data_IF_554545479568
#
_entry.id   IF_554545479568
#
_cell.length_a   1.000
_cell.length_b   1.000
_cell.length_c   1.000
_cell.angle_alpha   90.00
_cell.angle_beta   90.00
_cell.angle_gamma   90.00
#
_symmetry.space_group_name_H-M   'P 1'
#
loop_
_entity.id
_entity.type
_entity.pdbx_description
1 polymer ?
#
# COMPACT_ATOMS: atom_id res chain seq x y z
N UNK A 1 -4.64 -38.02 -29.34
CA UNK A 1 -5.92 -37.46 -28.22
C UNK A 1 -5.22 -36.48 -27.29
N UNK A 2 -5.67 -35.76 -27.18
CA UNK A 2 -5.88 -34.39 -26.30
C UNK A 2 -4.70 -34.40 -25.19
N UNK A 3 -4.05 -33.08 -25.97
CA UNK A 3 -3.16 -32.28 -24.98
C UNK A 3 -3.46 -30.88 -24.73
N UNK A 4 -4.57 -30.59 -23.94
CA UNK A 4 -4.92 -29.71 -24.25
C UNK A 4 -5.89 -29.41 -22.88
N UNK A 5 -5.53 -30.15 -21.64
CA UNK A 5 -6.11 -30.36 -20.44
C UNK A 5 -5.86 -29.22 -19.21
N UNK A 6 -4.43 -28.15 -19.58
CA UNK A 6 -3.71 -27.03 -18.76
C UNK A 6 -4.14 -25.55 -18.64
N UNK A 7 -4.92 -25.94 -19.76
CA UNK A 7 -5.44 -24.27 -20.20
C UNK A 7 -6.28 -23.22 -19.60
N UNK A 8 -7.01 -23.92 -18.70
CA UNK A 8 -7.91 -23.74 -17.74
C UNK A 8 -6.87 -23.10 -16.13
N UNK A 9 -5.94 -23.44 -15.94
CA UNK A 9 -5.06 -22.91 -14.81
C UNK A 9 -4.48 -21.55 -14.40
N UNK A 10 -4.25 -21.03 -15.72
CA UNK A 10 -3.92 -19.50 -16.10
C UNK A 10 -5.12 -18.41 -16.44
N UNK A 11 -4.61 -17.39 -15.90
CA UNK A 11 -5.25 -16.03 -15.88
C UNK A 11 -5.60 -16.11 -17.62
N UNK A 12 -7.05 -16.07 -17.59
CA UNK A 12 -7.98 -16.09 -18.89
C UNK A 12 -8.50 -14.98 -19.46
N UNK A 13 -8.03 -13.71 -18.82
CA UNK A 13 -8.65 -12.33 -18.75
C UNK A 13 -7.37 -11.15 -19.80
N UNK A 14 -7.71 -11.27 -20.75
CA UNK A 14 -6.66 -10.20 -21.65
C UNK A 14 -6.95 -9.37 -21.58
N UNK A 15 -5.99 -8.17 -21.26
CA UNK A 15 -6.23 -6.44 -21.52
C UNK A 15 -6.72 -6.02 -22.08
N UNK A 16 -7.60 -5.27 -22.38
CA UNK A 16 -8.56 -4.95 -23.01
C UNK A 16 -8.60 -3.15 -22.80
N UNK A 17 -8.82 -2.19 -23.81
CA UNK A 17 -8.88 -0.97 -23.84
C UNK A 17 -10.25 -0.83 -22.34
N UNK A 18 -11.24 -1.47 -22.39
CA UNK A 18 -12.61 -1.46 -22.11
C UNK A 18 -12.32 -2.26 -20.24
N UNK A 19 -11.14 -3.04 -20.33
CA UNK A 19 -10.74 -3.86 -19.41
C UNK A 19 -9.54 -3.68 -19.08
N UNK A 20 -8.85 -2.62 -18.48
CA UNK A 20 -7.54 -2.58 -17.78
C UNK A 20 -6.93 -2.79 -16.39
N UNK A 21 -7.91 -3.46 -15.77
CA UNK A 21 -7.95 -3.79 -14.52
C UNK A 21 -9.45 -4.56 -14.42
N UNK A 22 -9.52 -5.92 -13.51
CA UNK A 22 -10.05 -6.70 -12.95
C UNK A 22 -10.66 -5.75 -11.39
N UNK A 23 -11.65 -5.49 -10.98
CA UNK A 23 -11.45 -4.33 -9.70
C UNK A 23 -12.58 -5.26 -8.58
N UNK A 24 -12.76 -5.20 -7.40
CA UNK A 24 -13.72 -5.40 -6.39
C UNK A 24 -13.55 -4.28 -5.51
N UNK A 25 -14.41 -3.78 -5.00
CA UNK A 25 -15.04 -2.76 -3.91
C UNK A 25 -15.04 -3.20 -2.95
N UNK A 26 -14.92 -2.95 -1.78
CA UNK A 26 -15.20 -3.49 -0.32
C UNK A 26 -17.25 -2.87 -0.27
N UNK A 27 -18.19 -3.81 -0.06
CA UNK A 27 -19.31 -2.91 -0.69
C UNK A 27 -19.40 -2.57 1.45
N UNK A 28 -19.11 -2.65 2.43
CA UNK A 28 -19.21 -1.40 3.40
C UNK A 28 -18.50 -0.53 4.09
N UNK A 29 -17.71 0.13 2.77
CA UNK A 29 -17.05 1.66 3.31
C UNK A 29 -17.21 1.99 1.75
N UNK A 30 -18.81 2.97 2.07
CA UNK A 30 -19.08 4.05 0.56
C UNK A 30 -17.77 4.78 -0.01
N UNK A 31 -18.15 5.02 -1.10
CA UNK A 31 -16.94 5.43 -2.04
C UNK A 31 -17.50 6.37 -3.27
N UNK A 32 -16.73 7.22 -3.49
CA UNK A 32 -17.63 7.87 -4.60
C UNK A 32 -16.78 7.32 -5.89
N UNK A 33 -17.92 7.06 -6.82
CA UNK A 33 -17.27 6.34 -8.34
C UNK A 33 -17.55 4.86 -7.97
N UNK A 34 -18.44 4.59 -6.99
CA UNK A 34 -19.03 2.55 -7.30
C UNK A 34 -19.18 2.31 -8.28
N UNK A 35 -18.47 0.60 -8.38
CA UNK A 35 -18.40 -0.17 -9.58
C UNK A 35 -19.65 -0.03 -10.69
N UNK A 36 -20.48 0.95 -10.83
CA UNK A 36 -21.67 1.31 -11.90
C UNK A 36 -21.18 2.23 -12.44
N UNK A 37 -20.33 3.31 -12.28
CA UNK A 37 -20.17 4.70 -12.66
C UNK A 37 -18.86 3.81 -14.65
N UNK A 38 -19.00 2.82 -15.61
CA UNK A 38 -18.60 3.10 -16.86
C UNK A 38 -17.20 3.34 -16.93
N UNK A 39 -16.32 3.14 -16.06
CA UNK A 39 -14.91 3.88 -16.96
C UNK A 39 -13.98 3.48 -15.55
N UNK A 40 -13.21 2.36 -15.75
CA UNK A 40 -11.97 2.17 -14.98
C UNK A 40 -11.51 3.15 -14.50
N UNK A 41 -12.04 2.82 -13.09
CA UNK A 41 -10.86 3.89 -12.17
C UNK A 41 -9.40 3.28 -12.42
N UNK A 42 -7.97 4.33 -12.75
CA UNK A 42 -6.76 3.94 -12.40
C UNK A 42 -6.84 3.06 -11.17
N UNK A 43 -7.07 3.69 -9.89
CA UNK A 43 -6.41 3.69 -8.72
C UNK A 43 -7.94 3.24 -7.85
N UNK A 44 -7.59 3.91 -6.00
CA UNK A 44 -8.92 3.24 -5.64
C UNK A 44 -10.00 4.34 -6.07
N UNK A 45 -11.59 3.93 -5.12
CA UNK A 45 -12.12 4.61 -5.60
C UNK A 45 -12.41 5.86 -4.49
N UNK A 46 -12.37 7.07 -5.31
CA UNK A 46 -12.25 8.37 -4.60
C UNK A 46 -13.17 8.71 -3.31
N UNK A 47 -12.68 9.11 -2.68
CA UNK A 47 -13.12 9.57 -1.21
C UNK A 47 -14.46 11.27 -1.61
N UNK A 48 -15.10 10.91 -0.89
CA UNK A 48 -16.26 12.55 -1.02
C UNK A 48 -15.37 13.75 -0.74
N UNK A 49 -15.41 14.62 -2.19
CA UNK A 49 -14.97 16.21 -1.89
C UNK A 49 -13.03 15.66 -1.87
N UNK A 50 -13.02 15.11 -2.52
CA UNK A 50 -11.38 14.54 -3.00
C UNK A 50 -11.02 15.95 -4.12
N UNK A 51 -10.04 16.19 -3.90
CA UNK A 51 -9.73 17.78 -4.63
C UNK A 51 -8.42 16.76 -5.57
N UNK A 52 -8.11 15.93 -6.29
CA UNK A 52 -7.18 15.35 -7.14
C UNK A 52 -6.37 16.48 -7.92
N UNK A 53 -7.37 17.10 -8.71
CA UNK A 53 -6.66 17.89 -10.11
C UNK A 53 -5.85 19.37 -9.29
N UNK A 54 -6.32 19.41 -8.09
CA UNK A 54 -5.32 20.74 -7.58
C UNK A 54 -4.73 20.14 -6.98
N UNK A 55 -4.73 18.67 -6.22
CA UNK A 55 -3.53 17.90 -6.00
C UNK A 55 -2.17 17.49 -7.03
N UNK A 56 -2.78 16.85 -8.15
CA UNK A 56 -2.08 16.93 -9.52
C UNK A 56 -0.97 17.90 -9.19
N UNK A 57 -1.59 19.25 -9.82
CA UNK A 57 -0.95 20.49 -10.17
C UNK A 57 -0.44 20.85 -8.75
N UNK A 58 -0.34 20.92 -7.59
CA UNK A 58 0.39 21.41 -7.00
C UNK A 58 1.49 20.55 -6.33
N UNK A 59 1.34 19.66 -6.57
CA UNK A 59 2.51 18.35 -6.32
C UNK A 59 3.04 18.29 -7.38
N UNK A 60 2.58 18.43 -8.86
CA UNK A 60 3.42 18.81 -10.09
C UNK A 60 4.62 20.12 -9.66
N UNK A 61 4.18 20.96 -9.42
CA UNK A 61 4.97 22.20 -9.03
C UNK A 61 6.16 21.89 -7.55
N UNK A 62 5.58 21.41 -6.90
CA UNK A 62 6.82 20.70 -5.99
C UNK A 62 7.79 19.65 -6.05
N UNK A 63 7.31 18.97 -7.33
CA UNK A 63 8.26 18.09 -7.58
C UNK A 63 9.17 18.88 -8.98
N UNK A 64 8.94 19.91 -9.38
CA UNK A 64 9.75 20.61 -10.63
C UNK A 64 10.48 21.44 -9.94
N UNK A 65 9.95 22.30 -8.55
CA UNK A 65 11.01 23.00 -7.65
C UNK A 65 12.35 22.10 -6.94
N UNK A 66 11.82 20.80 -6.62
CA UNK A 66 12.90 19.76 -5.99
C UNK A 66 13.60 19.22 -7.21
N UNK A 67 13.29 19.32 -8.53
CA UNK A 67 14.15 18.60 -9.53
C UNK A 67 14.89 19.74 -10.04
N UNK A 68 14.36 21.14 -9.90
CA UNK A 68 15.03 22.17 -10.17
C UNK A 68 16.65 22.81 -9.29
N UNK A 69 16.29 22.47 -8.20
CA UNK A 69 17.14 22.40 -6.97
C UNK A 69 17.90 21.33 -7.72
N UNK A 70 17.76 19.96 -7.51
CA UNK A 70 18.63 18.84 -7.90
C UNK A 70 19.65 19.54 -9.00
N UNK A 71 18.93 19.53 -10.13
CA UNK A 71 19.84 20.27 -11.11
C UNK A 71 21.10 21.10 -11.07
N UNK A 72 20.55 22.34 -10.01
CA UNK A 72 21.48 23.42 -9.08
C UNK A 72 22.56 22.66 -8.68
N UNK A 73 22.51 21.40 -8.21
CA UNK A 73 23.48 20.62 -7.33
C UNK A 73 24.25 20.02 -7.65
N UNK A 74 23.52 19.25 -9.12
CA UNK A 74 24.46 18.66 -10.38
C UNK A 74 25.23 19.78 -10.72
N UNK A 75 25.28 20.72 -10.87
CA UNK A 75 25.96 21.67 -11.77
C UNK A 75 26.98 21.87 -10.79
N UNK A 76 26.75 22.72 -9.54
CA UNK A 76 27.20 23.08 -8.75
C UNK A 76 28.86 22.19 -8.59
N UNK A 77 28.23 20.57 -8.58
CA UNK A 77 29.12 19.44 -8.22
C UNK A 77 29.89 19.84 -9.86
N UNK A 78 29.87 19.76 -10.74
CA UNK A 78 30.51 19.75 -12.44
C UNK A 78 31.17 21.24 -12.10
N UNK A 79 30.90 22.12 -11.62
CA UNK A 79 31.78 23.25 -11.80
C UNK A 79 33.20 23.28 -10.56
N UNK A 80 33.12 22.41 -9.46
CA UNK A 80 33.67 22.46 -8.31
C UNK A 80 34.89 20.87 -8.70
N UNK A 81 35.23 20.32 -9.96
CA UNK A 81 35.84 19.22 -10.26
C UNK A 81 35.67 18.01 -9.68
N UNK A 82 36.39 17.25 -9.83
CA UNK A 82 36.33 16.07 -9.45
C UNK A 82 36.37 15.71 -8.24
N UNK A 83 35.99 16.75 -7.12
CA UNK A 83 36.47 16.61 -6.25
C UNK A 83 35.01 15.55 -5.44
N UNK A 84 34.94 14.70 -4.41
CA UNK A 84 34.16 14.36 -3.72
C UNK A 84 33.11 15.51 -2.81
N UNK A 85 31.55 14.82 -3.25
CA UNK A 85 30.44 15.83 -2.92
C UNK A 85 30.68 16.25 -1.32
N UNK A 86 30.79 17.62 -1.00
CA UNK A 86 30.75 17.64 0.60
C UNK A 86 29.62 17.42 1.30
N UNK A 87 29.55 16.74 2.47
CA UNK A 87 29.12 15.91 3.27
C UNK A 87 27.86 16.69 3.59
N UNK A 88 28.02 18.51 3.87
CA UNK A 88 27.29 19.66 4.35
C UNK A 88 26.29 19.72 2.68
N UNK A 89 27.08 19.42 1.30
CA UNK A 89 25.48 19.82 0.65
C UNK A 89 24.83 18.50 0.49
N UNK A 90 25.15 16.64 0.22
CA UNK A 90 24.36 15.61 0.42
C UNK A 90 23.61 15.63 1.62
N UNK A 91 23.64 16.04 2.63
CA UNK A 91 22.72 16.63 3.33
C UNK A 91 21.47 17.51 3.48
N UNK A 92 22.07 18.46 2.67
CA UNK A 92 21.00 19.25 1.98
C UNK A 92 19.79 18.58 1.25
N UNK A 93 20.62 17.68 0.10
CA UNK A 93 19.76 16.85 -0.86
C UNK A 93 18.75 16.08 0.04
N UNK A 94 19.21 15.26 0.84
CA UNK A 94 18.69 14.24 2.00
C UNK A 94 17.62 15.54 2.39
N UNK A 95 17.43 16.10 3.14
CA UNK A 95 16.54 17.78 3.57
C UNK A 95 15.57 17.80 2.68
N UNK A 96 16.60 17.99 1.50
CA UNK A 96 15.43 18.34 0.53
C UNK A 96 14.32 17.55 0.01
N UNK A 97 14.93 16.33 0.10
CA UNK A 97 13.70 15.15 -0.68
C UNK A 97 13.22 14.53 0.33
N UNK A 98 13.46 14.75 1.66
CA UNK A 98 12.29 14.51 2.91
C UNK A 98 11.13 15.30 2.78
N UNK A 99 11.41 17.04 3.07
CA UNK A 99 11.02 18.08 3.03
C UNK A 99 9.92 17.32 1.71
N UNK A 100 9.86 17.45 0.46
CA UNK A 100 9.28 17.34 -0.93
C UNK A 100 8.14 16.32 -0.76
N UNK A 101 8.86 14.82 -0.37
CA UNK A 101 7.83 14.31 0.28
C UNK A 101 7.03 14.68 1.34
N UNK A 102 7.42 15.57 2.00
CA UNK A 102 6.24 15.60 3.24
C UNK A 102 5.39 16.28 2.96
N UNK A 103 6.03 17.53 1.71
CA UNK A 103 4.80 18.25 1.42
C UNK A 103 3.66 17.42 0.57
N UNK A 104 4.54 16.61 -0.70
CA UNK A 104 3.48 16.04 -1.31
C UNK A 104 2.38 15.05 -0.66
N UNK A 105 2.83 14.75 0.70
CA UNK A 105 2.05 13.62 1.46
C UNK A 105 0.99 14.73 2.26
N UNK A 106 1.06 15.92 2.66
CA UNK A 106 0.66 16.85 3.25
C UNK A 106 -0.67 17.84 2.59
N UNK A 107 -0.14 17.82 1.25
CA UNK A 107 -1.00 18.24 -0.19
C UNK A 107 -2.13 17.04 -0.38
N UNK A 108 -1.51 16.08 -0.50
CA UNK A 108 -2.53 14.94 -0.66
C UNK A 108 -3.59 14.54 1.03
N UNK A 109 -3.19 14.63 2.01
CA UNK A 109 -3.96 15.12 2.72
C UNK A 109 -5.26 15.89 2.23
N UNK A 110 -5.07 17.41 2.02
CA UNK A 110 -5.67 18.66 2.74
C UNK A 110 -6.33 18.32 1.54
N UNK A 111 -6.14 17.87 0.04
CA UNK A 111 -7.16 17.37 -0.83
C UNK A 111 -7.59 16.19 -0.77
N UNK A 112 -8.21 15.43 0.11
CA UNK A 112 -8.29 14.16 0.14
C UNK A 112 -7.90 12.82 -0.51
N UNK A 113 -6.26 13.34 -1.08
CA UNK A 113 -5.82 12.12 -1.88
C UNK A 113 -5.24 11.09 -1.00
N UNK A 114 -5.99 10.60 -0.26
CA UNK A 114 -5.27 9.80 0.54
C UNK A 114 -4.97 8.50 0.65
N UNK A 115 -5.63 7.83 -0.51
CA UNK A 115 -5.70 5.87 -0.70
C UNK A 115 -4.28 5.39 -0.63
N UNK A 116 -4.08 4.79 -0.73
CA UNK A 116 -3.07 4.16 -1.16
C UNK A 116 -3.06 2.19 -1.32
N UNK A 117 -1.96 1.29 -1.26
CA UNK A 117 -2.10 0.26 -2.17
C UNK A 117 -0.86 -0.97 -1.33
N UNK A 118 -1.08 -1.91 -0.87
CA UNK A 118 -0.18 -2.98 -0.81
C UNK A 118 0.10 -3.60 -2.22
N UNK A 119 1.34 -4.01 -2.60
CA UNK A 119 1.29 -4.37 -4.21
C UNK A 119 1.57 -5.69 -3.87
N UNK A 120 1.20 -6.37 -4.74
CA UNK A 120 1.56 -8.21 -4.61
C UNK A 120 2.15 -8.68 -6.11
N UNK A 121 3.18 -9.50 -6.07
CA UNK A 121 3.71 -9.49 -7.50
C UNK A 121 3.27 -10.69 -7.66
N UNK A 122 2.43 -11.54 -8.26
CA UNK A 122 1.77 -12.94 -8.07
C UNK A 122 2.23 -13.58 -10.09
N UNK A 123 3.06 -14.86 -9.74
CA UNK A 123 3.14 -15.37 -10.66
C UNK A 123 1.65 -15.73 -11.43
N UNK A 124 2.13 -16.01 -12.66
CA UNK A 124 0.69 -16.28 -13.60
C UNK A 124 -0.11 -17.58 -13.25
N UNK A 125 0.68 -18.49 -13.13
CA UNK A 125 -0.09 -20.10 -12.20
C UNK A 125 -1.05 -19.88 -11.10
N UNK A 126 -0.53 -19.30 -10.40
CA UNK A 126 -1.65 -18.88 -9.10
C UNK A 126 -2.35 -17.31 -9.30
N UNK A 127 -1.78 -16.58 -9.98
CA UNK A 127 -3.05 -15.63 -10.02
C UNK A 127 -4.41 -15.98 -10.06
N UNK A 128 -4.83 -16.37 -10.22
CA UNK A 128 -6.33 -17.12 -9.89
C UNK A 128 -7.16 -17.61 -8.69
N UNK A 129 -6.38 -18.36 -8.01
CA UNK A 129 -5.99 -18.55 -6.84
C UNK A 129 -5.96 -17.19 -5.69
N UNK A 130 -4.75 -16.82 -5.89
CA UNK A 130 -4.90 -15.56 -4.75
C UNK A 130 -5.44 -14.39 -5.20
N UNK A 131 -6.15 -14.31 -6.05
CA UNK A 131 -7.32 -13.27 -6.90
C UNK A 131 -8.54 -13.48 -6.20
N UNK A 132 -8.98 -14.77 -6.05
CA UNK A 132 -10.04 -15.34 -5.76
C UNK A 132 -10.14 -15.06 -4.17
N UNK A 133 -8.85 -15.18 -3.33
CA UNK A 133 -8.98 -15.12 -1.93
C UNK A 133 -9.40 -13.97 -1.59
N UNK A 134 -8.18 -12.60 -2.24
CA UNK A 134 -8.49 -11.27 -2.21
C UNK A 134 -9.66 -10.95 -2.14
N UNK A 135 -10.30 -11.39 -3.51
CA UNK A 135 -11.42 -10.62 -3.96
C UNK A 135 -12.69 -10.92 -2.75
N UNK A 136 -12.47 -12.01 -2.39
CA UNK A 136 -13.60 -12.56 -1.77
C UNK A 136 -13.18 -11.96 0.05
N UNK A 137 -12.51 -11.85 0.60
CA UNK A 137 -11.95 -10.96 1.90
C UNK A 137 -12.30 -9.83 1.51
N UNK A 138 -11.86 -9.33 0.11
CA UNK A 138 -12.21 -7.68 0.39
C UNK A 138 -14.00 -7.80 0.42
N UNK A 139 -14.64 -8.24 -0.20
CA UNK A 139 -16.33 -8.28 -0.27
C UNK A 139 -17.02 -8.77 1.29
N UNK A 140 -15.93 -9.40 2.10
CA UNK A 140 -16.61 -9.80 3.48
C UNK A 140 -15.58 -9.05 4.30
N UNK A 141 -15.45 -7.58 3.92
CA UNK A 141 -14.84 -6.46 4.90
C UNK A 141 -13.75 -6.75 5.88
N UNK A 142 -13.02 -7.84 5.11
CA UNK A 142 -11.57 -8.54 6.20
C UNK A 142 -10.45 -7.73 5.81
N UNK A 143 -10.18 -7.32 4.70
CA UNK A 143 -9.32 -6.36 3.60
C UNK A 143 -9.85 -5.00 3.90
N UNK A 144 -9.14 -4.15 3.01
CA UNK A 144 -9.18 -2.95 2.68
C UNK A 144 -10.42 -2.23 1.92
N UNK A 145 -10.43 -0.91 1.33
CA UNK A 145 -11.77 -0.77 0.39
C UNK A 145 -11.97 -0.88 -0.79
N UNK A 146 -10.83 -1.57 -1.29
CA UNK A 146 -11.45 -2.09 -2.34
C UNK A 146 -9.60 -3.21 -2.96
N UNK A 147 -9.67 -3.94 -4.48
CA UNK A 147 -8.82 -4.55 -4.81
C UNK A 147 -8.68 -4.77 -5.55
N UNK A 148 -7.68 -4.51 -7.06
CA UNK A 148 -7.28 -4.70 -8.25
C UNK A 148 -6.51 -5.93 -8.86
N UNK A 149 -6.73 -6.69 -9.70
CA UNK A 149 -5.61 -7.39 -10.20
C UNK A 149 -5.37 -7.07 -11.99
N UNK A 150 -4.27 -6.94 -12.27
CA UNK A 150 -3.63 -6.90 -13.26
C UNK A 150 -4.40 -8.41 -14.35
N UNK A 151 -4.80 -7.74 -15.63
CA UNK A 151 -5.29 -8.60 -16.54
C UNK A 151 -4.07 -8.99 -17.23
N UNK A 152 -4.08 -10.26 -18.15
CA UNK A 152 -3.08 -10.61 -18.51
C UNK A 152 -2.78 -9.59 -19.89
N UNK A 153 -1.19 -9.62 -20.08
CA UNK A 153 -1.02 -8.67 -21.28
C UNK A 153 -0.93 -9.14 -22.21
N UNK A 154 0.00 -10.49 -22.24
CA UNK A 154 -0.17 -11.60 -23.91
C UNK A 154 -0.33 -12.88 -22.98
N UNK A 155 -0.89 -13.71 -23.84
CA UNK A 155 -1.02 -15.03 -23.63
C UNK A 155 0.34 -16.10 -23.79
N UNK A 156 0.48 -16.42 -22.07
CA UNK A 156 1.88 -16.99 -21.96
C UNK A 156 2.92 -16.19 -21.53
N UNK A 157 2.46 -15.08 -21.35
CA UNK A 157 3.51 -14.20 -20.33
C UNK A 157 3.47 -14.84 -19.28
N UNK A 158 5.51 -14.82 -19.00
CA UNK A 158 5.84 -15.17 -17.40
C UNK A 158 6.04 -14.12 -16.66
N UNK A 159 5.25 -12.83 -16.87
CA UNK A 159 5.26 -11.93 -15.91
C UNK A 159 4.22 -12.24 -14.89
N UNK A 160 5.16 -11.53 -13.81
CA UNK A 160 4.23 -11.77 -12.55
C UNK A 160 3.29 -10.39 -12.70
N UNK A 161 1.71 -11.05 -12.27
CA UNK A 161 0.52 -10.13 -12.00
C UNK A 161 0.63 -9.30 -11.55
N UNK A 162 0.32 -8.40 -11.11
CA UNK A 162 0.00 -6.73 -10.09
C UNK A 162 -1.37 -7.17 -9.41
N UNK A 163 -1.31 -7.78 -7.79
CA UNK A 163 -2.57 -7.46 -7.35
C UNK A 163 -2.16 -6.33 -6.41
N UNK A 164 -2.70 -5.27 -6.48
CA UNK A 164 -3.27 -4.11 -5.31
C UNK A 164 -4.29 -4.55 -4.54
N UNK A 165 -3.87 -4.30 -3.09
CA UNK A 165 -4.90 -4.36 -2.14
C UNK A 165 -5.27 -3.08 -0.88
N UNK A 166 -6.31 -1.79 -1.32
CA UNK A 166 -6.51 -0.43 -0.65
C UNK A 166 -6.40 -0.60 0.37
N UNK A 167 -6.18 0.38 0.77
CA UNK A 167 -6.72 1.18 2.40
C UNK A 167 -7.08 2.79 1.97
N UNK A 168 -8.04 2.73 3.07
CA UNK A 168 -8.47 4.20 2.84
C UNK A 168 -7.79 5.19 3.23
N UNK A 169 -6.68 5.50 4.22
CA UNK A 169 -5.61 6.50 4.70
C UNK A 169 -4.31 6.04 4.35
N UNK A 170 -3.38 6.46 3.84
CA UNK A 170 -1.59 6.09 3.62
C UNK A 170 -1.24 6.62 5.06
N UNK A 171 -1.97 7.45 6.07
CA UNK A 171 -1.53 7.64 7.11
C UNK A 171 -2.31 6.71 8.05
N UNK A 172 -2.81 6.20 8.36
CA UNK A 172 -3.68 4.99 9.66
C UNK A 172 -2.79 4.26 9.35
N UNK A 173 -1.59 3.77 10.16
CA UNK A 173 -0.51 2.79 9.84
C UNK A 173 -1.34 1.61 10.66
N UNK A 174 -2.31 2.06 11.53
CA UNK A 174 -3.25 0.81 12.01
C UNK A 174 -3.77 -0.12 11.23
N UNK A 175 -4.64 0.55 10.21
CA UNK A 175 -5.78 -0.08 9.25
C UNK A 175 -4.74 -0.34 8.34
N UNK A 176 -3.35 0.11 7.79
CA UNK A 176 -2.85 -0.45 6.88
C UNK A 176 -1.95 -1.98 7.94
N UNK A 177 -1.87 -1.50 9.11
CA UNK A 177 -0.97 -2.93 9.80
C UNK A 177 -2.36 -3.89 10.24
N UNK A 178 -3.20 -3.61 10.28
CA UNK A 178 -4.68 -4.50 10.05
C UNK A 178 -5.19 -5.51 8.48
N UNK A 179 -4.40 -4.74 7.45
CA UNK A 179 -4.73 -5.23 6.23
C UNK A 179 -3.39 -6.22 6.35
N UNK A 180 -2.16 -5.82 6.28
CA UNK A 180 -1.40 -6.44 6.62
C UNK A 180 -1.57 -7.96 7.10
N UNK A 181 -1.97 -7.61 8.55
CA UNK A 181 -1.99 -8.77 9.20
C UNK A 181 -2.76 -10.07 8.59
N UNK A 182 -3.86 -9.48 8.04
CA UNK A 182 -5.15 -10.48 7.54
C UNK A 182 -4.24 -11.12 6.07
N UNK A 183 -3.63 -10.55 5.60
CA UNK A 183 -2.68 -11.10 4.28
C UNK A 183 -1.73 -11.90 5.19
N UNK A 184 -1.18 -12.10 5.95
CA UNK A 184 -0.10 -12.70 6.02
C UNK A 184 -1.56 -14.34 6.28
N UNK A 185 -2.21 -13.40 7.80
CA UNK A 185 -3.30 -14.92 7.61
C UNK A 185 -4.08 -15.45 7.09
N UNK A 186 -4.23 -14.99 5.77
CA UNK A 186 -4.79 -15.36 4.50
C UNK A 186 -3.30 -16.34 3.76
N UNK A 187 -2.10 -16.17 4.01
CA UNK A 187 -0.64 -16.74 3.86
C UNK A 187 -0.28 -16.42 2.41
N UNK A 188 -0.87 -14.74 2.25
CA UNK A 188 -0.37 -14.12 0.66
C UNK A 188 0.81 -13.83 1.11
N UNK A 189 1.32 -13.34 2.54
CA UNK A 189 2.10 -12.83 2.38
C UNK A 189 3.29 -13.51 4.23
N UNK A 190 4.22 -13.51 3.62
CA UNK A 190 5.00 -14.42 4.74
C UNK A 190 6.10 -13.20 5.62
N UNK A 191 6.25 -13.33 6.55
CA UNK A 191 6.52 -12.41 7.73
C UNK A 191 8.05 -13.30 8.62
N UNK A 192 8.27 -14.46 7.62
CA UNK A 192 9.85 -15.50 8.16
C UNK A 192 10.55 -15.10 7.36
N UNK A 193 11.66 -15.62 7.91
CA UNK A 193 13.32 -15.40 7.05
C UNK A 193 13.05 -15.93 5.90
N UNK A 194 13.19 -15.61 4.88
CA UNK A 194 13.55 -15.57 2.89
C UNK A 194 12.36 -15.26 2.40
N UNK A 195 10.85 -14.68 3.10
CA UNK A 195 10.21 -13.86 2.15
C UNK A 195 10.46 -12.62 1.31
N UNK A 196 9.93 -12.53 0.49
CA UNK A 196 10.14 -11.02 -0.46
C UNK A 196 9.07 -10.27 0.18
N UNK A 197 9.91 -9.27 0.46
CA UNK A 197 8.82 -8.00 1.05
C UNK A 197 8.24 -7.38 0.42
N UNK A 198 6.82 -7.03 0.05
CA UNK A 198 5.95 -6.70 -0.36
C UNK A 198 5.85 -5.18 0.14
N UNK A 199 5.56 -4.26 -0.34
CA UNK A 199 5.61 -2.81 -0.42
C UNK A 199 3.94 -1.77 -0.50
N UNK A 200 4.16 -1.18 0.44
CA UNK A 200 2.69 0.11 0.24
C UNK A 200 3.18 1.42 -0.31
N UNK A 201 2.27 1.60 -1.16
CA UNK A 201 2.48 2.43 -2.05
C UNK A 201 1.15 3.67 -1.57
N UNK A 202 1.12 5.09 -1.41
CA UNK A 202 0.72 5.63 -1.64
C UNK A 202 -0.63 6.26 -3.48
N UNK A 203 -1.09 6.54 -3.34
CA UNK A 203 -1.87 6.95 -5.11
C UNK A 203 -1.38 7.60 -5.32
N UNK A 204 -1.42 9.13 -4.03
CA UNK A 204 -0.32 10.57 -4.05
C UNK A 204 1.09 10.25 -5.10
N UNK A 205 1.51 8.96 -4.87
CA UNK A 205 2.51 8.58 -5.81
C UNK A 205 2.67 8.44 -6.97
N UNK A 206 1.53 7.84 -6.93
CA UNK A 206 0.91 7.10 -8.53
C UNK A 206 0.90 8.41 -9.42
N UNK A 207 -0.41 9.11 -9.21
CA UNK A 207 -0.96 10.52 -9.84
C UNK A 207 -0.06 11.08 -10.11
N UNK A 208 1.09 11.60 -9.43
CA UNK A 208 2.58 12.35 -9.47
C UNK A 208 3.73 11.57 -10.17
N UNK A 209 3.31 10.56 -10.91
CA UNK A 209 4.48 9.82 -11.79
C UNK A 209 5.68 9.57 -10.85
N UNK A 210 5.86 9.05 -9.66
CA UNK A 210 6.85 8.65 -8.21
C UNK A 210 6.73 7.06 -8.44
N UNK A 211 6.96 6.67 -9.80
CA UNK A 211 7.25 5.09 -10.21
C UNK A 211 9.02 4.71 -9.66
N UNK A 212 9.52 3.37 -9.69
CA UNK A 212 10.69 3.20 -9.57
C UNK A 212 11.46 3.80 -10.55
N UNK A 213 12.62 4.64 -10.08
CA UNK A 213 13.92 4.73 -10.99
C UNK A 213 13.41 6.14 -12.01
N UNK A 214 12.15 7.09 -10.95
CA UNK A 214 11.98 8.07 -10.90
C UNK A 214 13.03 9.29 -11.32
N UNK A 215 12.91 10.21 -11.74
CA UNK A 215 13.80 11.16 -12.55
C UNK A 215 14.70 12.18 -10.73
N UNK A 216 13.45 12.24 -9.68
CA UNK A 216 13.70 12.94 -9.29
C UNK A 216 14.86 12.04 -8.18
N UNK A 217 14.64 10.90 -7.87
CA UNK A 217 15.79 9.25 -7.24
C UNK A 217 14.55 9.61 -5.84
N UNK A 218 13.13 9.82 -5.82
CA UNK A 218 12.22 9.44 -4.69
C UNK A 218 11.98 7.72 -4.46
N UNK A 219 11.97 7.80 -2.91
CA UNK A 219 11.32 6.41 -3.03
C UNK A 219 10.16 6.50 -3.70
N UNK A 220 9.15 5.09 -4.70
CA UNK A 220 7.90 5.00 -4.64
C UNK A 220 7.19 3.94 -3.52
N UNK A 221 7.60 3.89 -2.62
CA UNK A 221 7.11 3.28 -1.19
C UNK A 221 6.99 3.85 -0.21
N UNK A 222 5.71 3.52 0.53
CA UNK A 222 5.90 4.19 2.14
C UNK A 222 6.46 3.61 3.07
N UNK A 223 5.81 2.22 2.87
CA UNK A 223 6.14 1.35 3.87
C UNK A 223 6.62 0.00 3.07
N UNK A 224 7.43 -1.10 3.89
CA UNK A 224 7.70 -2.70 3.38
C UNK A 224 6.53 -2.79 4.61
N UNK A 225 6.30 -4.16 4.17
CA UNK A 225 5.85 -5.27 5.10
C UNK A 225 6.65 -5.44 6.08
N UNK A 226 8.20 -5.32 6.49
CA UNK A 226 8.91 -5.82 6.95
C UNK A 226 8.68 -3.87 8.00
N UNK A 227 8.95 -3.07 7.63
CA UNK A 227 8.16 -2.21 8.77
C UNK A 227 7.05 -1.92 9.29
N UNK A 228 6.30 -2.72 8.31
CA UNK A 228 4.95 -2.87 9.16
C UNK A 228 4.38 -4.08 10.35
N UNK A 229 5.64 -5.10 10.31
CA UNK A 229 5.40 -6.42 10.55
C UNK A 229 6.63 -5.79 12.16
N UNK A 230 7.71 -5.29 12.21
CA UNK A 230 7.89 -4.24 13.19
C UNK A 230 7.08 -3.41 13.88
N UNK A 231 6.26 -2.94 13.60
CA UNK A 231 5.20 -2.27 14.13
C UNK A 231 4.48 -2.30 15.12
N UNK A 232 3.96 -3.61 14.31
CA UNK A 232 2.90 -4.75 14.90
C UNK A 232 3.43 -5.49 16.48
N UNK A 233 4.90 -5.38 16.21
CA UNK A 233 5.58 -6.37 17.12
C UNK A 233 5.93 -5.50 18.61
N UNK A 234 6.37 -4.06 18.14
CA UNK A 234 6.43 -2.83 18.97
C UNK A 234 5.13 -2.36 19.59
N UNK A 235 4.13 -2.36 19.66
CA UNK A 235 2.70 -2.46 19.69
C UNK A 235 2.13 -3.56 20.70
N UNK A 236 2.68 -4.51 20.20
CA UNK A 236 2.02 -5.98 21.32
C UNK A 236 2.71 -6.13 22.55
N UNK A 237 4.32 -5.68 22.54
CA UNK A 237 5.36 -4.91 23.45
C UNK A 237 4.58 -4.68 24.51
N UNK A 238 4.00 -3.36 23.79
CA UNK A 238 3.27 -2.25 24.96
C UNK A 238 2.26 -2.04 25.29
N UNK A 239 1.53 -3.06 25.16
CA UNK A 239 0.05 -3.38 25.77
C UNK A 239 0.43 -4.04 26.36
N UNK A 240 -0.21 -3.65 28.01
CA UNK A 240 -0.33 -3.76 29.24
C UNK A 240 -1.11 -5.22 29.28
N UNK A 241 -0.13 -6.51 29.85
CA UNK A 241 -0.54 -7.62 29.82
C UNK A 241 -1.80 -7.92 30.92
N UNK A 242 -2.56 -7.93 30.97
CA UNK A 242 -3.94 -7.87 31.75
C UNK A 242 -4.22 -9.49 31.83
N UNK A 243 -3.06 -10.03 33.12
CA UNK A 243 -3.21 -11.61 33.12
C UNK A 243 -2.47 -11.37 34.61
N UNK A 244 -2.61 -11.26 35.79
CA UNK A 244 -2.19 -12.14 37.17
C UNK A 244 -3.10 -10.68 38.57
N UNK A 245 -4.44 -10.87 38.76
CA UNK A 245 -5.15 -10.32 39.65
C UNK A 245 -6.07 -11.78 39.78
N UNK A 246 -6.42 -12.78 39.61
CA UNK A 246 -7.77 -13.45 39.99
C UNK A 246 -6.75 -14.64 41.09
N UNK A 247 -6.61 -14.42 41.74
CA UNK A 247 -6.32 -15.32 42.70
C UNK A 247 -6.29 -14.70 44.55
N UNK A 248 -7.51 -14.83 44.78
CA UNK A 248 -7.80 -15.14 46.42
C UNK A 248 -9.29 -14.76 46.36
N UNK A 249 -10.22 -15.61 46.13
CA UNK A 249 -11.08 -15.77 46.87
C UNK A 249 -11.10 -16.42 48.56
N UNK A 250 -10.92 -15.74 49.38
CA UNK A 250 -11.19 -16.18 50.25
C UNK A 250 -12.49 -17.17 50.71
N UNK A 251 -12.36 -18.61 51.28
CA UNK A 251 -13.66 -19.01 51.61
C UNK A 251 -13.53 -18.37 52.79
N UNK A 252 -14.91 -17.48 53.39
CA UNK A 252 -15.22 -18.02 54.91
C UNK A 252 -17.03 -17.17 54.59
N UNK A 253 -17.86 -17.80 54.35
CA UNK A 253 -19.69 -17.75 54.67
C UNK A 253 -19.16 -19.45 55.27
N UNK A 254 -20.01 -19.87 56.65
CA UNK A 254 -21.20 -18.98 57.74
C UNK A 254 -21.14 -20.08 58.74
N UNK A 255 -21.22 -19.67 59.74
CA UNK A 255 -22.52 -19.56 60.90
C UNK A 255 -22.21 -19.18 62.19
N UNK A 256 -23.01 -18.75 62.88
CA UNK A 256 -24.60 -18.16 62.59
C UNK A 256 -24.90 -17.14 63.87
N UNK A 257 -25.91 -16.01 63.77
CA UNK A 257 -26.54 -16.05 64.67
C UNK A 257 -27.88 -15.82 64.94
N UNK A 258 -28.79 -16.40 65.38
CA UNK A 258 -30.16 -16.49 65.13
C UNK A 258 -30.47 -16.64 67.12
N UNK A 259 -31.62 -15.88 67.63
CA UNK A 259 -32.17 -15.80 68.68
C UNK A 259 -31.81 -16.33 70.23
#
# INVERSE_FOLDING_TARGET
MDSDSDSDFYATTDVTPDIPWIYVANPFIPREGGCGGGGAVEEAPAESGAQLHTFIEGGGERLELFGDFLRTVEEKRRAGGAGRVSTAMSRQVTAEREGCVNDILMLARVMKVRTGKWMLFIEPASVNEVWAIVAGATARNELGIAAKVAPREEPGSPRERLVCIYTYDFRDKDDIARVLHRLRQLELVRDRAGGRPIYYKADAFTYLGIGSGNPWGLRASLYSSKDIFAYLKEKEGKTPTKEKAASKVDEDQEEGWQF
#
